data_IF_122494772926
#
_entry.id   IF_122494772926
#
_cell.length_a   1.000
_cell.length_b   1.000
_cell.length_c   1.000
_cell.angle_alpha   90.00
_cell.angle_beta   90.00
_cell.angle_gamma   90.00
#
_symmetry.space_group_name_H-M   'P 1'
#
loop_
_entity.id
_entity.type
_entity.pdbx_description
1 polymer ?
#
# COMPACT_ATOMS: atom_id res chain seq x y z
N UNK A 1 -6.25 -46.05 0.98
CA UNK A 1 -5.32 -44.85 1.67
C UNK A 1 -5.13 -43.55 0.91
N UNK A 2 -5.90 -43.51 -0.20
CA UNK A 2 -5.99 -42.50 -1.58
C UNK A 2 -7.28 -41.70 -1.01
N UNK A 3 -8.28 -41.56 -0.26
CA UNK A 3 -9.37 -41.09 -0.30
C UNK A 3 -9.11 -40.74 1.11
N UNK A 4 -8.30 -40.19 1.92
CA UNK A 4 -7.99 -39.96 3.12
C UNK A 4 -7.13 -38.68 2.58
N UNK A 5 -6.05 -38.83 1.46
CA UNK A 5 -5.34 -37.49 1.32
C UNK A 5 -6.38 -36.36 0.25
N UNK A 6 -7.39 -36.81 -0.44
CA UNK A 6 -8.26 -36.11 -1.30
C UNK A 6 -9.37 -35.46 0.22
N UNK A 7 -9.45 -35.85 1.01
CA UNK A 7 -10.03 -35.06 2.48
C UNK A 7 -8.98 -34.01 3.26
N UNK A 8 -7.70 -34.44 2.93
CA UNK A 8 -6.76 -33.92 3.77
C UNK A 8 -6.50 -32.10 2.93
N UNK A 9 -6.57 -32.63 1.82
CA UNK A 9 -6.38 -31.52 0.64
C UNK A 9 -7.55 -30.58 0.72
N UNK A 10 -8.54 -31.01 0.61
CA UNK A 10 -10.11 -30.50 0.25
C UNK A 10 -10.37 -29.74 1.72
N UNK A 11 -10.70 -30.33 2.91
CA UNK A 11 -9.82 -29.34 3.52
C UNK A 11 -9.13 -28.35 4.00
N UNK A 12 -7.72 -28.65 4.24
CA UNK A 12 -6.67 -27.23 3.82
C UNK A 12 -7.06 -26.31 2.45
N UNK A 13 -7.52 -26.72 1.60
CA UNK A 13 -7.80 -25.44 0.22
C UNK A 13 -9.16 -24.84 0.76
N UNK A 14 -9.81 -25.26 1.21
CA UNK A 14 -11.28 -24.52 1.85
C UNK A 14 -11.07 -23.66 2.91
N UNK A 15 -9.99 -23.97 3.65
CA UNK A 15 -8.79 -23.29 4.78
C UNK A 15 -8.46 -22.00 4.27
N UNK A 16 -7.75 -22.30 3.54
CA UNK A 16 -6.82 -21.39 2.37
C UNK A 16 -7.87 -19.86 1.94
N UNK A 17 -9.11 -20.86 1.15
CA UNK A 17 -9.93 -19.97 0.51
C UNK A 17 -10.76 -19.26 1.41
N UNK A 18 -11.13 -19.74 2.68
CA UNK A 18 -11.91 -18.68 4.14
C UNK A 18 -11.25 -17.79 4.50
N UNK A 19 -9.65 -17.99 4.51
CA UNK A 19 -8.54 -16.86 5.13
C UNK A 19 -8.37 -15.85 3.95
N UNK A 20 -8.82 -16.49 3.05
CA UNK A 20 -8.26 -15.28 1.96
C UNK A 20 -9.37 -14.50 1.61
N UNK A 21 -10.79 -15.21 1.84
CA UNK A 21 -12.26 -14.67 1.40
C UNK A 21 -12.29 -13.51 2.86
N UNK A 22 -11.73 -13.88 4.28
CA UNK A 22 -11.78 -12.97 5.16
C UNK A 22 -11.06 -11.87 5.33
N UNK A 23 -9.94 -11.81 4.55
CA UNK A 23 -9.03 -10.77 4.08
C UNK A 23 -9.17 -10.11 3.36
N UNK A 24 -10.03 -10.43 1.89
CA UNK A 24 -10.51 -9.58 1.43
C UNK A 24 -11.89 -8.61 1.80
N UNK A 25 -12.82 -9.14 2.22
CA UNK A 25 -13.49 -8.63 2.81
C UNK A 25 -13.21 -7.38 3.70
N UNK A 26 -12.62 -7.89 4.63
CA UNK A 26 -11.64 -7.27 5.92
C UNK A 26 -11.36 -5.55 5.43
N UNK A 27 -10.68 -5.99 3.88
CA UNK A 27 -9.82 -5.06 3.16
C UNK A 27 -10.79 -4.02 2.41
N UNK A 28 -11.77 -4.38 2.24
CA UNK A 28 -13.24 -4.18 1.66
C UNK A 28 -12.95 -4.00 -0.31
N UNK A 29 -12.87 -5.12 -0.65
CA UNK A 29 -12.23 -5.70 -1.64
C UNK A 29 -13.43 -6.53 -2.09
N UNK A 30 -14.21 -7.04 -1.43
CA UNK A 30 -15.22 -8.13 -1.89
C UNK A 30 -16.44 -7.49 -0.84
N UNK A 31 -17.65 -8.21 -1.56
CA UNK A 31 -18.73 -8.43 -0.46
C UNK A 31 -19.18 -9.34 -0.71
N UNK A 32 -20.60 -10.17 -0.05
CA UNK A 32 -21.20 -11.05 0.05
C UNK A 32 -22.72 -11.06 -0.55
N UNK A 33 -23.36 -11.29 -1.56
CA UNK A 33 -24.32 -10.83 -1.96
C UNK A 33 -25.52 -11.54 -1.19
N UNK A 34 -26.21 -9.84 -0.98
CA UNK A 34 -27.30 -10.19 -0.48
C UNK A 34 -28.37 -10.92 -0.48
N UNK A 35 -28.52 -11.72 -1.78
CA UNK A 35 -29.19 -12.23 -2.67
C UNK A 35 -28.95 -13.91 -2.19
N UNK A 36 -27.84 -14.01 -2.34
CA UNK A 36 -26.74 -15.75 -2.26
C UNK A 36 -25.62 -15.42 -1.40
N UNK A 37 -25.80 -15.68 0.47
CA UNK A 37 -24.31 -15.57 0.82
C UNK A 37 -23.30 -15.85 0.56
N UNK A 38 -23.78 -17.33 -0.07
CA UNK A 38 -22.77 -18.46 -0.72
C UNK A 38 -21.61 -17.40 -2.03
N UNK A 39 -22.49 -16.44 -2.30
CA UNK A 39 -21.91 -15.54 -3.55
C UNK A 39 -21.34 -14.43 -3.44
N UNK A 40 -19.48 -14.25 -3.81
CA UNK A 40 -19.05 -13.66 -4.03
C UNK A 40 -19.17 -11.78 -4.58
N UNK A 41 -19.27 -10.91 -4.67
CA UNK A 41 -19.28 -9.58 -5.31
C UNK A 41 -17.93 -8.63 -4.99
N UNK A 42 -17.24 -8.41 -6.40
CA UNK A 42 -16.24 -7.38 -6.41
C UNK A 42 -16.81 -5.91 -5.88
N UNK A 43 -15.88 -5.16 -4.67
CA UNK A 43 -16.35 -3.83 -4.60
C UNK A 43 -16.14 -2.64 -6.24
N UNK A 44 -15.89 -1.81 -6.09
CA UNK A 44 -14.98 -0.72 -6.12
C UNK A 44 -13.80 -0.63 -5.92
N UNK A 45 -13.67 -0.69 -4.62
CA UNK A 45 -11.85 -1.23 -4.00
C UNK A 45 -11.06 -2.74 -4.76
N UNK A 46 -11.91 -3.56 -4.59
CA UNK A 46 -11.37 -4.06 -5.53
C UNK A 46 -11.46 -4.83 -6.65
N UNK A 47 -12.30 -3.93 -7.47
CA UNK A 47 -11.68 -3.99 -8.96
C UNK A 47 -10.61 -3.06 -9.30
N UNK A 48 -10.51 -1.77 -8.48
CA UNK A 48 -9.15 -1.07 -8.43
C UNK A 48 -7.91 -1.63 -7.88
N UNK A 49 -8.09 -2.02 -6.97
CA UNK A 49 -6.52 -3.33 -6.25
C UNK A 49 -6.35 -4.08 -7.55
N UNK A 50 -7.44 -4.83 -8.68
CA UNK A 50 -6.89 -5.61 -9.60
C UNK A 50 -6.59 -4.99 -10.71
N UNK A 51 -6.82 -3.63 -11.43
CA UNK A 51 -6.81 -3.58 -11.94
C UNK A 51 -5.37 -2.09 -12.17
N UNK A 52 -4.83 -2.21 -11.14
CA UNK A 52 -3.68 -0.98 -10.61
C UNK A 52 -2.63 -2.28 -10.16
N UNK A 53 -2.63 -3.85 -10.30
CA UNK A 53 -1.86 -4.35 -9.69
C UNK A 53 -1.44 -4.55 -8.43
N UNK A 54 -2.57 -4.01 -7.27
CA UNK A 54 -2.14 -3.41 -5.76
C UNK A 54 -2.44 -4.36 -5.39
N UNK A 55 -2.01 -4.85 -4.08
CA UNK A 55 -2.17 -5.37 -2.33
C UNK A 55 -3.56 -5.11 -2.23
N UNK A 56 -4.20 -5.64 -1.76
CA UNK A 56 -5.51 -5.67 -0.53
C UNK A 56 -5.20 -5.04 0.29
N UNK A 57 -3.89 -5.16 1.02
CA UNK A 57 -3.39 -4.68 2.58
C UNK A 57 -3.28 -3.00 2.00
N UNK A 58 -2.77 -3.01 0.77
CA UNK A 58 -3.02 -0.85 0.33
C UNK A 58 -4.12 -0.37 0.01
N UNK A 59 -5.15 -1.73 -0.36
CA UNK A 59 -6.56 -1.10 -0.62
C UNK A 59 -7.20 -0.67 1.04
N UNK A 60 -6.85 -1.82 1.56
CA UNK A 60 -7.60 -1.34 3.07
C UNK A 60 -6.91 0.00 4.03
N UNK A 61 -5.66 0.09 3.83
CA UNK A 61 -4.81 1.76 4.34
C UNK A 61 -5.68 2.48 3.56
N UNK A 62 -5.68 2.54 2.13
CA UNK A 62 -6.39 3.83 1.68
C UNK A 62 -7.62 4.02 1.95
N UNK A 63 -8.52 2.65 2.11
CA UNK A 63 -10.19 3.05 2.45
C UNK A 63 -10.17 3.68 4.46
N UNK A 64 -9.25 3.25 4.71
CA UNK A 64 -9.40 3.61 6.53
C UNK A 64 -8.69 4.89 6.20
N UNK A 65 -7.63 5.56 5.97
CA UNK A 65 -6.77 6.87 5.84
C UNK A 65 -7.38 7.94 5.05
N UNK A 66 -7.30 7.42 3.94
CA UNK A 66 -7.99 8.56 3.33
C UNK A 66 -9.07 9.67 3.37
N UNK A 67 -8.96 10.49 3.83
CA UNK A 67 -10.34 11.44 4.12
C UNK A 67 -10.92 12.62 2.90
N UNK A 68 -12.07 12.93 2.66
CA UNK A 68 -12.22 14.43 1.68
C UNK A 68 -11.10 15.43 2.77
N UNK A 69 -10.75 15.42 3.35
CA UNK A 69 -9.92 16.97 3.95
C UNK A 69 -8.48 16.54 4.26
N UNK A 70 -7.90 15.47 3.77
CA UNK A 70 -6.75 14.90 3.39
C UNK A 70 -6.00 15.96 2.77
N UNK A 71 -4.85 16.65 3.49
CA UNK A 71 -3.70 17.46 2.98
C UNK A 71 -2.71 16.53 2.18
N UNK A 72 -1.63 17.29 1.32
CA UNK A 72 -0.71 16.86 1.01
C UNK A 72 0.15 16.06 1.66
N UNK A 73 0.35 16.13 2.94
CA UNK A 73 1.44 15.93 3.68
C UNK A 73 0.47 14.36 4.30
N UNK A 74 -0.66 13.72 5.01
CA UNK A 74 -1.27 12.93 5.06
C UNK A 74 -1.32 12.10 4.00
N UNK A 75 -1.50 12.33 2.79
CA UNK A 75 -1.67 11.85 1.51
C UNK A 75 -0.39 11.34 1.11
N UNK A 76 1.02 11.85 1.00
CA UNK A 76 2.63 11.65 0.50
C UNK A 76 2.98 10.57 1.68
N UNK A 77 2.27 10.25 3.68
CA UNK A 77 2.24 9.75 4.41
C UNK A 77 1.63 7.88 4.09
N UNK A 78 0.36 8.73 3.87
CA UNK A 78 -0.54 7.07 3.48
C UNK A 78 0.20 6.72 1.96
N UNK A 79 0.58 6.71 0.81
CA UNK A 79 1.20 6.66 -0.62
C UNK A 79 2.95 5.75 0.07
N UNK A 80 3.25 6.33 1.03
CA UNK A 80 4.87 5.84 1.33
C UNK A 80 4.48 4.59 2.15
N UNK A 81 3.13 4.38 3.36
CA UNK A 81 2.62 3.47 3.48
C UNK A 81 2.24 2.16 3.00
N UNK A 82 2.09 2.40 1.66
CA UNK A 82 1.80 1.61 0.42
C UNK A 82 2.31 0.17 0.46
N UNK A 83 1.71 -1.26 0.93
CA UNK A 83 2.32 -2.13 1.00
C UNK A 83 3.43 -2.88 -0.05
N UNK A 84 3.45 -1.74 -1.09
CA UNK A 84 4.19 -2.10 -2.34
C UNK A 84 5.68 -1.62 -2.15
N UNK A 85 5.96 -0.87 -1.27
CA UNK A 85 6.81 -0.30 -0.60
C UNK A 85 7.81 -1.16 0.44
N UNK A 86 6.68 -2.01 1.18
CA UNK A 86 7.29 -3.19 2.54
C UNK A 86 9.06 -3.76 2.06
N UNK A 87 9.33 -4.35 0.78
CA UNK A 87 9.77 -4.67 0.23
C UNK A 87 11.08 -4.15 0.47
N UNK A 88 11.34 -2.55 0.14
CA UNK A 88 12.35 -1.95 0.08
C UNK A 88 13.63 -2.35 1.00
N UNK A 89 14.99 -2.01 0.03
CA UNK A 89 15.67 -2.66 1.10
C UNK A 89 16.46 -1.42 1.81
N UNK A 90 16.17 -1.76 3.34
CA UNK A 90 16.96 -0.79 4.32
C UNK A 90 17.98 -1.31 5.08
N UNK A 91 19.14 -0.87 4.49
CA UNK A 91 20.57 -1.53 4.86
C UNK A 91 21.52 -0.75 5.99
N UNK A 92 21.99 -1.65 6.89
CA UNK A 92 23.23 -1.14 8.14
C UNK A 92 23.24 -0.13 8.00
N UNK A 93 23.33 0.77 8.41
CA UNK A 93 23.29 2.28 8.67
C UNK A 93 22.98 3.26 8.06
N UNK A 94 22.15 2.78 7.61
CA UNK A 94 20.91 3.54 6.45
C UNK A 94 19.91 4.80 7.59
N UNK A 95 19.76 4.61 9.21
CA UNK A 95 19.30 5.04 9.55
C UNK A 95 20.16 6.13 9.85
N UNK A 96 20.91 6.63 10.33
CA UNK A 96 21.41 7.64 10.46
C UNK A 96 21.90 8.72 8.95
N UNK A 97 21.44 7.98 7.93
CA UNK A 97 21.61 8.87 6.85
C UNK A 97 19.97 9.59 6.60
N UNK A 98 18.67 8.57 6.98
CA UNK A 98 17.55 8.65 7.11
C UNK A 98 17.10 10.06 7.65
N UNK A 99 17.96 9.95 8.94
CA UNK A 99 17.42 11.13 9.64
C UNK A 99 18.22 12.48 9.39
N UNK A 100 19.30 12.34 8.83
CA UNK A 100 19.81 13.51 8.09
C UNK A 100 19.31 13.90 6.82
N UNK A 101 18.71 12.94 6.05
CA UNK A 101 18.19 13.81 4.92
C UNK A 101 16.87 14.07 5.89
N UNK A 102 16.51 13.35 6.51
CA UNK A 102 14.77 13.95 6.88
C UNK A 102 14.82 15.53 7.26
N UNK A 103 16.44 16.17 7.90
CA UNK A 103 16.29 17.38 8.46
C UNK A 103 16.61 18.47 7.23
N UNK A 104 17.03 18.06 5.85
CA UNK A 104 16.66 18.72 5.03
C UNK A 104 15.38 18.48 3.48
N UNK A 105 14.37 17.74 4.55
CA UNK A 105 13.21 17.52 3.85
C UNK A 105 12.28 18.20 4.57
N UNK A 106 11.33 18.65 3.57
CA UNK A 106 10.14 19.72 4.25
C UNK A 106 9.29 19.22 5.13
N UNK A 107 8.39 18.04 4.67
CA UNK A 107 7.94 17.51 5.56
C UNK A 107 8.43 16.10 6.75
N UNK A 108 7.90 16.12 7.75
CA UNK A 108 8.53 15.58 8.90
C UNK A 108 8.13 13.68 8.61
N UNK A 109 9.59 13.35 8.85
CA UNK A 109 8.73 11.72 8.31
C UNK A 109 8.52 11.06 9.43
N UNK A 110 7.49 9.81 9.18
CA UNK A 110 6.91 8.90 10.44
C UNK A 110 7.43 7.59 10.15
N UNK A 111 7.42 7.00 11.37
CA UNK A 111 8.11 5.56 11.40
C UNK A 111 10.03 5.92 12.19
N UNK A 112 10.25 4.48 12.59
CA UNK A 112 11.41 4.37 12.23
C UNK A 112 12.49 4.75 11.17
N UNK A 113 13.70 5.04 11.18
CA UNK A 113 14.68 5.17 10.63
C UNK A 113 15.28 4.13 9.68
N UNK A 114 14.83 2.80 10.36
CA UNK A 114 14.83 1.32 9.94
C UNK A 114 13.50 0.88 8.94
N UNK A 115 12.93 1.30 9.05
CA UNK A 115 11.71 1.22 8.12
C UNK A 115 11.77 1.25 6.52
N UNK A 116 11.17 0.99 5.89
CA UNK A 116 11.06 0.75 4.54
C UNK A 116 9.93 1.90 3.86
N UNK A 117 9.14 2.12 5.03
CA UNK A 117 8.37 2.99 4.65
C UNK A 117 8.63 4.46 4.67
N UNK A 118 9.49 4.27 5.84
CA UNK A 118 10.00 5.84 6.41
C UNK A 118 11.20 6.51 5.02
N UNK A 119 11.84 5.36 4.47
CA UNK A 119 12.47 5.20 4.02
C UNK A 119 12.16 5.60 2.04
N UNK A 120 11.15 4.84 2.09
CA UNK A 120 10.21 5.67 0.95
C UNK A 120 8.99 7.29 0.74
N UNK A 121 9.38 7.03 1.85
CA UNK A 121 8.39 8.49 2.11
C UNK A 121 9.86 9.80 1.85
N UNK A 122 10.78 9.35 2.39
CA UNK A 122 12.17 10.28 2.35
C UNK A 122 12.28 10.46 0.64
N UNK A 123 12.23 9.49 -0.04
CA UNK A 123 13.03 9.06 -1.46
C UNK A 123 11.59 9.78 -2.15
N UNK A 124 10.57 9.45 -2.43
CA UNK A 124 9.55 10.52 -2.89
C UNK A 124 9.32 12.10 -2.78
N UNK A 125 10.06 12.52 -1.23
CA UNK A 125 9.90 13.64 -1.25
C UNK A 125 10.97 14.33 -1.97
N UNK A 126 12.34 13.86 -1.70
CA UNK A 126 13.17 13.89 -2.75
C UNK A 126 13.25 13.86 -4.13
N UNK A 127 12.20 13.78 -4.51
CA UNK A 127 12.28 12.83 -5.98
C UNK A 127 10.72 14.73 -6.09
N UNK A 128 10.38 14.45 -5.52
CA UNK A 128 8.80 16.08 -6.23
C UNK A 128 9.62 17.25 -5.38
N UNK A 129 11.03 17.33 -4.62
CA UNK A 129 11.24 18.89 -4.49
C UNK A 129 12.66 18.77 -5.56
N UNK A 130 13.01 17.75 -6.78
CA UNK A 130 13.99 18.05 -6.96
C UNK A 130 15.43 18.11 -6.22
N UNK A 131 15.31 17.39 -5.16
CA UNK A 131 17.23 17.81 -4.58
C UNK A 131 17.85 16.41 -4.58
N UNK A 132 17.62 15.92 -5.90
CA UNK A 132 18.23 13.70 -6.31
C UNK A 132 19.78 14.29 -5.62
N UNK A 133 20.01 15.23 -5.64
CA UNK A 133 21.41 15.55 -5.32
C UNK A 133 22.31 15.78 -3.89
N UNK A 134 21.20 15.63 -2.94
CA UNK A 134 21.35 15.31 -1.62
C UNK A 134 21.42 14.11 -1.30
N UNK A 135 21.29 13.15 -1.95
CA UNK A 135 21.50 11.82 -1.76
C UNK A 135 22.86 11.18 -1.52
N UNK A 136 23.07 10.48 -0.34
CA UNK A 136 24.36 10.15 0.41
C UNK A 136 24.54 9.48 -0.23
N UNK A 137 24.17 8.42 -0.70
CA UNK A 137 24.88 7.10 -1.36
C UNK A 137 24.19 6.95 -2.88
N UNK A 138 25.00 6.25 -3.99
CA UNK A 138 24.68 5.77 -5.01
C UNK A 138 23.66 4.75 -5.14
N UNK A 139 23.05 3.87 -3.75
CA UNK A 139 22.10 2.97 -3.55
C UNK A 139 20.94 3.58 -3.46
N UNK A 140 20.93 4.72 -2.90
CA UNK A 140 19.80 5.37 -2.49
C UNK A 140 19.10 6.08 -4.11
N UNK A 141 19.89 6.31 -5.21
CA UNK A 141 19.33 6.78 -6.07
C UNK A 141 19.00 5.02 -7.05
N UNK A 142 19.45 3.87 -6.51
CA UNK A 142 18.35 2.90 -7.30
C UNK A 142 17.33 2.68 -6.60
N UNK A 143 17.61 2.71 -5.27
CA UNK A 143 16.15 2.69 -4.41
C UNK A 143 15.18 3.77 -4.50
N UNK A 144 15.64 4.77 -4.83
CA UNK A 144 14.37 6.13 -6.03
C UNK A 144 13.92 5.58 -7.04
N UNK A 145 14.60 4.87 -7.95
CA UNK A 145 14.55 4.27 -9.49
C UNK A 145 13.36 3.28 -8.76
N UNK A 146 13.14 2.05 -7.82
CA UNK A 146 12.51 1.45 -7.17
C UNK A 146 11.13 1.57 -6.81
N UNK A 147 11.25 2.92 -6.04
CA UNK A 147 10.12 3.42 -5.90
C UNK A 147 9.46 3.91 -6.66
N UNK A 148 10.29 4.58 -7.23
CA UNK A 148 8.92 5.27 -8.71
C UNK A 148 8.66 4.18 -9.76
N UNK A 149 9.18 3.15 -10.02
CA UNK A 149 8.70 2.39 -10.74
C UNK A 149 6.77 1.64 -10.45
N UNK A 150 7.12 1.85 -9.11
CA UNK A 150 6.06 1.55 -8.07
C UNK A 150 4.82 2.78 -8.39
N UNK A 151 5.14 3.74 -7.97
CA UNK A 151 4.33 5.34 -7.53
C UNK A 151 3.32 5.44 -8.92
N UNK A 152 3.74 5.41 -9.76
CA UNK A 152 2.58 6.43 -10.85
C UNK A 152 1.30 5.46 -11.07
N UNK A 153 0.80 3.83 -10.16
CA UNK A 153 0.22 2.84 -10.37
C UNK A 153 -0.95 3.58 -8.87
N UNK A 154 0.13 3.03 -8.23
CA UNK A 154 -0.13 3.78 -6.50
C UNK A 154 -0.70 5.18 -6.62
N UNK A 155 -0.22 6.23 -6.95
CA UNK A 155 -0.80 7.16 -7.39
C UNK A 155 -2.27 7.60 -7.75
N UNK A 156 -2.29 7.15 -8.72
CA UNK A 156 -3.41 6.84 -9.88
C UNK A 156 -4.56 5.78 -9.14
N UNK A 157 -4.52 4.78 -8.45
CA UNK A 157 -5.40 4.27 -7.82
C UNK A 157 -5.50 5.39 -6.52
N UNK A 158 -5.42 6.03 -5.46
CA UNK A 158 -5.08 7.00 -4.61
C UNK A 158 -5.98 7.66 -5.26
N UNK A 159 -6.04 8.19 -6.08
CA UNK A 159 -6.56 9.33 -6.79
C UNK A 159 -7.86 9.12 -6.83
N UNK A 160 -8.31 8.32 -7.77
CA UNK A 160 -9.18 6.88 -7.97
C UNK A 160 -10.02 6.81 -6.85
N UNK A 161 -9.58 6.10 -5.63
CA UNK A 161 -9.83 6.16 -4.27
C UNK A 161 -10.70 7.02 -3.94
N UNK A 162 -9.98 8.28 -3.54
CA UNK A 162 -10.09 9.43 -3.01
C UNK A 162 -11.38 10.49 -3.47
N UNK A 163 -11.40 9.99 -5.07
CA UNK A 163 -12.71 10.55 -5.94
C UNK A 163 -13.77 9.76 -5.63
N UNK A 164 -14.09 8.21 -5.25
CA UNK A 164 -15.22 7.22 -4.74
C UNK A 164 -15.24 7.76 -3.18
N UNK A 165 -14.29 7.79 -2.17
CA UNK A 165 -14.85 8.52 -0.94
C UNK A 165 -15.43 9.52 -0.50
N UNK A 166 -15.10 10.54 -1.02
CA UNK A 166 -15.79 11.85 -1.69
C UNK A 166 -16.91 11.86 -2.14
N UNK A 167 -17.66 11.03 -2.84
CA UNK A 167 -18.76 10.98 -3.81
C UNK A 167 -19.82 10.19 -2.49
N UNK A 168 -19.39 8.73 -1.19
CA UNK A 168 -20.19 8.79 -0.88
C UNK A 168 -20.12 9.43 0.52
N UNK A 169 -19.53 10.41 0.77
CA UNK A 169 -19.93 11.63 1.63
C UNK A 169 -20.73 12.48 1.35
N UNK A 170 -20.72 12.27 -0.12
CA UNK A 170 -21.96 13.72 -0.24
C UNK A 170 -23.24 13.17 -0.58
N UNK A 171 -24.31 11.76 -0.27
CA UNK A 171 -25.10 11.49 -0.12
C UNK A 171 -25.31 11.13 1.10
#
# INVERSE_FOLDING_TARGET
MFTRLSRGVSSYLSGVVQSTVSSLLDASCIELDPSDLNSLLPTPMGRLAAHYYLSHLTMHLFVQKLTPAADLELILNILAHAHEFAELPVRHNEDNANEQLSRELPLEAVGSWDSAHTKAHLLLQVHFTRLTHILPVCDYVTDTKLVLDQAPRIVQSTRLVAFLVIKHTRC
#
